data_IF_773046401988
#
_entry.id   IF_773046401988
#
_cell.length_a   1.000
_cell.length_b   1.000
_cell.length_c   1.000
_cell.angle_alpha   90.00
_cell.angle_beta   90.00
_cell.angle_gamma   90.00
#
_symmetry.space_group_name_H-M   'P 1'
#
loop_
_entity.id
_entity.type
_entity.pdbx_description
1 polymer ?
#
# COMPACT_ATOMS: atom_id res chain seq x y z
N UNK A 1 -11.51 -51.36 32.83
CA UNK A 1 -11.10 -49.86 32.47
C UNK A 1 -10.68 -49.20 31.67
N UNK A 2 -11.62 -48.53 30.72
CA UNK A 2 -12.35 -46.84 31.02
C UNK A 2 -10.77 -46.12 30.95
N UNK A 3 -10.62 -45.29 29.56
CA UNK A 3 -11.41 -44.25 28.38
C UNK A 3 -10.83 -44.01 27.74
N UNK A 4 -11.52 -44.04 26.72
CA UNK A 4 -12.07 -42.67 25.71
C UNK A 4 -11.11 -41.62 25.40
N UNK A 5 -10.30 -41.27 24.01
CA UNK A 5 -11.20 -40.59 23.09
C UNK A 5 -10.04 -40.54 21.82
N UNK A 6 -10.91 -40.87 20.98
CA UNK A 6 -12.17 -39.67 19.84
C UNK A 6 -11.34 -38.91 19.53
N UNK A 7 -11.78 -39.00 18.08
CA UNK A 7 -11.50 -37.41 17.23
C UNK A 7 -9.93 -37.27 16.38
N UNK A 8 -9.98 -37.88 15.14
CA UNK A 8 -9.50 -36.94 14.22
C UNK A 8 -10.69 -35.77 13.92
N UNK A 9 -10.40 -34.70 14.64
CA UNK A 9 -11.41 -33.83 13.50
C UNK A 9 -10.81 -32.54 14.07
N UNK A 10 -10.06 -31.59 13.77
CA UNK A 10 -10.03 -30.22 13.61
C UNK A 10 -9.51 -28.58 12.83
N UNK A 11 -10.50 -29.07 11.95
CA UNK A 11 -10.71 -27.50 11.15
C UNK A 11 -9.71 -27.50 10.09
N UNK A 12 -10.20 -27.75 8.73
CA UNK A 12 -11.03 -26.79 7.87
C UNK A 12 -10.96 -25.57 8.43
N UNK A 13 -9.68 -25.07 7.90
CA UNK A 13 -9.64 -23.51 7.50
C UNK A 13 -8.73 -23.73 6.07
N UNK A 14 -9.77 -23.96 5.24
CA UNK A 14 -10.27 -23.35 4.03
C UNK A 14 -9.87 -22.32 4.00
N UNK A 15 -8.93 -21.09 3.94
CA UNK A 15 -8.54 -20.44 3.82
C UNK A 15 -9.13 -20.08 2.66
N UNK A 16 -10.21 -19.33 1.97
CA UNK A 16 -10.59 -19.13 0.69
C UNK A 16 -9.61 -17.79 0.80
N UNK A 17 -8.81 -18.67 -0.28
CA UNK A 17 -7.71 -17.97 -0.93
C UNK A 17 -8.36 -17.33 -1.82
N UNK A 18 -9.13 -16.16 -1.43
CA UNK A 18 -9.47 -14.82 -2.61
C UNK A 18 -8.16 -14.37 -2.09
N UNK A 19 -6.57 -14.71 -3.09
CA UNK A 19 -5.61 -14.10 -3.61
C UNK A 19 -6.46 -12.73 -4.36
N UNK A 20 -6.02 -11.76 -3.29
CA UNK A 20 -6.30 -10.35 -4.12
C UNK A 20 -4.97 -10.20 -5.36
N UNK A 21 -5.71 -9.97 -6.53
CA UNK A 21 -4.90 -9.55 -7.55
C UNK A 21 -4.11 -8.84 -7.13
N UNK A 22 -2.66 -9.37 -6.75
CA UNK A 22 -1.78 -7.73 -6.35
C UNK A 22 -0.81 -7.58 -7.60
N UNK A 23 -0.42 -6.44 -8.35
CA UNK A 23 0.21 -6.36 -9.18
C UNK A 23 1.61 -6.05 -8.28
N UNK A 24 2.46 -6.46 -8.93
CA UNK A 24 3.67 -6.16 -8.10
C UNK A 24 4.80 -5.23 -9.56
N UNK A 25 4.39 -4.21 -9.40
CA UNK A 25 5.22 -3.08 -10.37
C UNK A 25 6.18 -2.38 -10.00
N UNK A 26 7.54 -1.67 -10.08
CA UNK A 26 8.51 -0.68 -9.75
C UNK A 26 7.85 0.59 -10.40
N UNK A 27 6.37 1.37 -9.74
CA UNK A 27 5.95 2.44 -10.68
C UNK A 27 6.44 3.85 -9.49
N UNK A 28 7.17 4.76 -10.18
CA UNK A 28 7.24 5.58 -9.69
C UNK A 28 5.64 6.68 -8.95
N UNK A 29 5.98 6.76 -7.33
CA UNK A 29 5.20 7.62 -7.30
C UNK A 29 5.59 8.90 -6.53
N UNK A 30 4.52 9.38 -6.05
CA UNK A 30 4.61 10.81 -5.04
C UNK A 30 3.72 10.55 -3.91
N UNK A 31 4.17 10.70 -2.59
CA UNK A 31 3.08 10.29 -1.54
C UNK A 31 3.71 12.16 -0.77
N UNK A 32 2.46 11.76 -0.39
CA UNK A 32 2.37 13.48 1.27
C UNK A 32 1.09 13.20 1.63
N UNK A 33 1.31 13.85 2.85
CA UNK A 33 0.98 13.74 3.87
C UNK A 33 1.37 14.48 5.42
N UNK A 34 1.04 14.03 6.63
CA UNK A 34 1.29 14.69 7.79
C UNK A 34 2.21 13.17 8.35
N UNK A 35 3.49 13.42 8.70
CA UNK A 35 4.69 13.09 9.50
C UNK A 35 4.60 12.08 10.96
N UNK A 36 4.88 11.79 11.49
CA UNK A 36 4.64 11.40 13.41
C UNK A 36 5.10 12.81 13.56
N UNK A 37 6.08 13.88 13.25
CA UNK A 37 6.06 14.90 13.73
C UNK A 37 5.54 16.35 13.47
N UNK A 38 4.01 16.12 13.03
CA UNK A 38 2.76 16.73 12.54
C UNK A 38 3.27 17.37 11.54
N UNK A 39 4.33 17.60 10.62
CA UNK A 39 4.65 18.35 9.92
C UNK A 39 3.92 17.66 8.52
N UNK A 40 3.64 18.51 7.71
CA UNK A 40 3.00 18.30 6.39
C UNK A 40 4.78 17.68 5.67
N UNK A 41 4.67 17.02 4.52
CA UNK A 41 5.32 16.11 3.73
C UNK A 41 4.98 15.85 2.36
N UNK A 42 6.05 15.80 1.38
CA UNK A 42 5.78 15.27 0.18
C UNK A 42 7.01 15.04 -0.61
N UNK A 43 7.57 13.53 -0.97
CA UNK A 43 8.11 12.41 -1.38
C UNK A 43 8.14 11.60 -2.47
N UNK A 44 9.02 11.84 -3.22
CA UNK A 44 8.86 10.41 -3.87
C UNK A 44 9.77 9.10 -3.80
N UNK A 45 8.80 8.20 -4.08
CA UNK A 45 9.20 7.07 -3.70
C UNK A 45 8.64 5.87 -5.07
N UNK A 46 8.68 4.56 -4.72
CA UNK A 46 8.22 3.98 -5.82
C UNK A 46 7.29 2.65 -5.24
N UNK A 47 6.70 2.04 -6.15
CA UNK A 47 5.76 1.09 -5.46
C UNK A 47 5.91 0.08 -5.65
N UNK A 48 5.79 -1.02 -4.24
CA UNK A 48 6.54 -2.20 -4.32
C UNK A 48 5.23 -3.02 -5.00
N UNK A 49 4.18 -2.93 -4.43
CA UNK A 49 3.14 -3.74 -4.93
C UNK A 49 2.03 -2.68 -4.48
N UNK A 50 0.50 -3.17 -5.24
CA UNK A 50 -0.61 -2.52 -5.28
C UNK A 50 -1.97 -3.53 -5.51
N UNK A 51 -3.07 -3.55 -4.70
CA UNK A 51 -4.09 -4.60 -5.02
C UNK A 51 -5.21 -3.27 -4.95
N UNK A 52 -6.87 -3.70 -5.27
CA UNK A 52 -7.67 -2.80 -5.00
C UNK A 52 -7.93 -2.25 -3.37
N UNK A 53 -7.44 -2.73 -2.81
CA UNK A 53 -7.82 -2.54 -1.18
C UNK A 53 -6.24 -2.09 -0.58
N UNK A 54 -4.85 -2.35 -1.22
CA UNK A 54 -4.14 -1.99 -0.45
C UNK A 54 -3.07 -1.39 -1.33
N UNK A 55 -1.91 -0.40 -0.97
CA UNK A 55 -0.28 -0.41 -1.38
C UNK A 55 0.40 -0.67 -0.50
N UNK A 56 1.69 -1.22 -0.79
CA UNK A 56 3.12 -0.96 -0.17
C UNK A 56 3.81 -0.50 -1.00
N UNK A 57 4.77 0.75 0.00
CA UNK A 57 6.22 1.01 -0.60
C UNK A 57 6.85 1.82 0.13
N UNK A 58 7.88 2.06 -0.09
CA UNK A 58 9.10 3.10 1.10
C UNK A 58 8.92 4.41 1.48
N UNK A 59 8.63 4.89 2.59
CA UNK A 59 8.99 6.43 2.92
C UNK A 59 10.34 6.79 3.76
N UNK A 60 11.08 7.28 3.41
CA UNK A 60 11.62 8.02 4.44
C UNK A 60 11.18 9.02 5.26
N UNK A 61 10.48 9.72 5.16
CA UNK A 61 9.68 10.07 5.69
C UNK A 61 8.97 9.01 7.41
N UNK A 62 8.96 9.75 8.48
CA UNK A 62 8.39 8.92 9.45
C UNK A 62 7.32 9.29 9.91
N UNK A 63 6.19 7.54 9.49
CA UNK A 63 4.88 8.06 9.54
C UNK A 63 4.06 6.78 10.42
N UNK A 64 3.16 7.85 11.23
CA UNK A 64 2.30 6.70 12.34
C UNK A 64 1.06 5.95 11.80
N UNK A 65 0.91 4.61 12.09
CA UNK A 65 -0.35 4.16 12.15
C UNK A 65 -1.96 5.21 12.14
N UNK A 66 -2.29 4.80 11.14
CA UNK A 66 -3.62 5.60 10.96
C UNK A 66 -3.52 6.92 10.34
N UNK A 67 -2.16 7.60 9.74
CA UNK A 67 -2.26 8.57 9.30
C UNK A 67 -2.72 8.14 8.14
N UNK A 68 -3.68 9.43 7.77
CA UNK A 68 -4.16 9.59 6.31
C UNK A 68 -2.08 9.94 4.67
N UNK A 69 -3.13 9.22 3.76
CA UNK A 69 -1.50 9.73 2.99
C UNK A 69 -2.05 9.97 1.37
N UNK A 70 -1.77 10.82 0.69
CA UNK A 70 -1.92 10.83 -0.69
C UNK A 70 -0.99 10.16 -1.71
N UNK A 71 -1.49 8.79 -2.78
CA UNK A 71 -0.51 8.90 -3.60
C UNK A 71 -0.66 9.12 -4.53
N UNK A 72 0.15 9.72 -5.95
CA UNK A 72 0.39 9.73 -6.87
C UNK A 72 0.91 9.00 -7.88
N UNK A 73 0.23 8.69 -8.54
CA UNK A 73 1.11 8.05 -9.33
C UNK A 73 0.91 8.11 -10.84
N UNK A 74 2.00 8.68 -11.88
CA UNK A 74 2.13 8.73 -13.36
C UNK A 74 1.68 7.91 -13.98
N UNK A 75 1.41 7.25 -14.81
CA UNK A 75 0.52 6.35 -15.54
C UNK A 75 1.78 6.35 -16.51
N UNK A 76 2.10 5.57 -16.46
CA UNK A 76 3.09 4.92 -18.26
C UNK A 76 2.20 5.23 -19.26
N UNK A 77 2.95 6.03 -20.43
CA UNK A 77 2.01 6.20 -21.44
C UNK A 77 1.20 5.19 -22.26
N UNK A 78 1.57 4.11 -21.92
CA UNK A 78 0.96 3.07 -22.79
C UNK A 78 -0.15 2.30 -21.63
N UNK A 79 -0.28 2.77 -20.44
CA UNK A 79 -2.01 2.71 -20.13
C UNK A 79 -2.61 3.89 -19.88
N UNK A 80 -2.45 4.97 -20.42
CA UNK A 80 -3.09 6.55 -20.59
C UNK A 80 -3.13 6.97 -22.32
N UNK A 81 -2.80 5.63 -22.94
CA UNK A 81 -3.45 6.01 -24.40
C UNK A 81 -2.48 7.03 -25.01
N UNK A 82 -1.35 7.64 -24.36
CA UNK A 82 -0.12 8.55 -24.57
C UNK A 82 -0.37 9.88 -24.17
N UNK A 83 -1.58 9.68 -23.16
CA UNK A 83 -1.84 11.14 -22.06
C UNK A 83 -1.27 10.70 -21.04
N UNK A 84 -0.72 12.41 -20.49
CA UNK A 84 -0.17 12.37 -19.06
C UNK A 84 -1.04 12.35 -18.28
N UNK A 85 -1.55 11.14 -17.72
CA UNK A 85 -2.44 10.56 -16.99
C UNK A 85 -1.89 10.35 -15.40
N UNK A 86 -2.54 10.92 -14.83
CA UNK A 86 -1.84 10.52 -12.65
C UNK A 86 -2.71 9.79 -12.19
N UNK A 87 -3.08 8.72 -11.62
CA UNK A 87 -4.07 7.82 -10.99
C UNK A 87 -3.37 8.65 -9.57
N UNK A 88 -4.68 9.15 -9.21
CA UNK A 88 -4.32 10.03 -7.57
C UNK A 88 -5.41 8.81 -6.76
N UNK A 89 -4.83 8.35 -5.33
CA UNK A 89 -5.24 7.48 -4.38
C UNK A 89 -5.59 8.49 -3.45
N UNK A 90 -5.76 7.88 -1.83
CA UNK A 90 -6.12 8.29 -0.84
C UNK A 90 -5.99 6.80 -0.14
N UNK A 91 -5.23 6.87 1.03
CA UNK A 91 -5.54 5.78 2.21
C UNK A 91 -5.07 6.17 3.31
N UNK A 92 -4.97 5.22 4.14
CA UNK A 92 -4.74 5.05 5.98
C UNK A 92 -3.67 3.92 5.96
N UNK A 93 -2.62 4.66 6.81
CA UNK A 93 -1.87 3.29 7.07
C UNK A 93 -1.85 2.38 8.34
N UNK A 94 -1.76 1.47 7.50
CA UNK A 94 -2.07 0.21 8.03
C UNK A 94 -1.20 -0.16 9.42
N UNK A 95 0.42 -0.32 8.41
CA UNK A 95 1.67 -0.99 9.30
C UNK A 95 2.84 0.25 8.41
N UNK A 96 2.95 0.60 9.00
CA UNK A 96 4.79 1.42 8.95
C UNK A 96 6.40 0.43 10.10
N UNK A 97 6.72 -0.16 9.16
CA UNK A 97 7.92 -1.33 10.11
C UNK A 97 9.08 -0.44 9.47
N UNK A 98 10.61 -0.14 10.19
CA UNK A 98 11.57 0.25 9.82
C UNK A 98 12.64 -0.63 9.26
N UNK A 99 12.94 -0.04 7.64
CA UNK A 99 13.56 -0.86 6.70
C UNK A 99 14.20 0.16 6.13
N UNK A 100 15.70 -0.85 5.36
CA UNK A 100 16.80 -0.05 4.95
C UNK A 100 16.22 -0.44 3.25
N UNK A 101 16.66 0.41 2.02
CA UNK A 101 16.50 0.15 1.00
C UNK A 101 17.36 0.70 0.17
N UNK A 102 18.13 0.00 0.17
CA UNK A 102 19.48 0.31 -0.67
C UNK A 102 20.15 1.35 0.10
N UNK A 103 20.40 0.92 1.07
CA UNK A 103 21.09 1.72 2.27
C UNK A 103 20.54 3.10 2.79
N UNK A 104 19.52 3.32 2.30
CA UNK A 104 19.15 4.81 3.06
C UNK A 104 17.73 4.01 4.23
N UNK A 105 17.77 4.90 5.22
CA UNK A 105 16.61 4.57 6.37
C UNK A 105 15.38 4.68 6.01
N UNK A 106 14.83 4.41 6.47
CA UNK A 106 13.08 4.43 6.33
C UNK A 106 11.93 3.37 6.88
N UNK A 107 11.05 3.04 6.43
CA UNK A 107 9.93 2.60 6.63
C UNK A 107 9.58 2.13 5.08
N UNK A 108 9.33 0.82 5.61
CA UNK A 108 8.34 0.02 4.54
C UNK A 108 6.63 0.17 4.97
N UNK A 109 5.88 1.09 4.04
CA UNK A 109 4.04 1.02 4.55
C UNK A 109 3.59 0.58 3.83
N UNK A 110 2.60 -0.04 4.52
CA UNK A 110 1.37 -1.00 3.99
C UNK A 110 0.30 0.03 4.25
N UNK A 111 -0.72 0.35 3.34
CA UNK A 111 -1.73 1.26 3.26
C UNK A 111 -2.83 0.85 2.98
N UNK A 112 -4.24 1.00 3.87
CA UNK A 112 -4.81 0.78 3.17
C UNK A 112 -5.64 1.67 2.18
N UNK A 113 -6.13 1.45 0.89
CA UNK A 113 -6.76 2.32 -0.27
C UNK A 113 -8.05 2.86 0.35
N UNK A 114 -8.62 3.84 0.04
CA UNK A 114 -9.81 4.52 0.51
C UNK A 114 -10.84 4.07 -1.58
N UNK A 115 -11.99 3.92 -1.29
CA UNK A 115 -12.59 2.95 -2.93
C UNK A 115 -12.74 4.18 -3.67
N UNK A 116 -12.22 5.86 -3.34
CA UNK A 116 -12.51 6.58 -4.15
C UNK A 116 -10.82 6.86 -5.15
N UNK A 117 -10.61 6.69 -6.48
CA UNK A 117 -9.72 7.29 -6.63
C UNK A 117 -9.93 8.42 -8.02
N UNK A 118 -9.37 8.88 -8.61
CA UNK A 118 -9.14 9.80 -9.60
C UNK A 118 -7.86 9.78 -10.61
N UNK A 119 -8.42 9.38 -11.92
CA UNK A 119 -7.67 9.31 -12.86
C UNK A 119 -7.37 10.95 -13.34
N UNK A 120 -6.95 11.75 -13.92
CA UNK A 120 -6.51 12.64 -14.58
C UNK A 120 -5.15 13.31 -15.31
N UNK A 121 -5.29 14.54 -15.79
CA UNK A 121 -4.05 15.11 -16.02
C UNK A 121 -3.01 15.96 -14.96
N UNK A 122 -3.61 16.33 -14.04
CA UNK A 122 -3.55 16.86 -13.19
C UNK A 122 -4.59 17.31 -11.84
N UNK A 123 -4.17 17.11 -10.44
CA UNK A 123 -4.89 17.54 -9.25
C UNK A 123 -5.90 18.47 -9.16
N UNK A 124 -7.08 18.70 -9.44
CA UNK A 124 -7.78 19.85 -8.96
C UNK A 124 -8.59 19.90 -7.45
#
# INVERSE_FOLDING_TARGET
MNKKATALSGAEIMEKNTSQKEFSMSLPLKVSGVDSSGREFSEESHLASISSEEAVFFLRAEVDRQASLKLVIPLPPKLADGQPLNLVLRGTVLQAVQSALAGIQGQRVRLKLESRYFIGAEDN
#
